data_IF_860327318081
#
_entry.id   IF_860327318081
#
_cell.length_a   1.000
_cell.length_b   1.000
_cell.length_c   1.000
_cell.angle_alpha   90.00
_cell.angle_beta   90.00
_cell.angle_gamma   90.00
#
_symmetry.space_group_name_H-M   'P 1'
#
loop_
_entity.id
_entity.type
_entity.pdbx_description
1 polymer ?
#
# COMPACT_ATOMS: atom_id res chain seq x y z
N UNK A 1 -12.76 5.89 19.40
CA UNK A 1 -11.86 4.60 19.40
C UNK A 1 -10.47 5.35 19.27
N UNK A 2 -9.24 5.15 19.77
CA UNK A 2 -8.22 5.82 19.80
C UNK A 2 -6.84 4.98 18.75
N UNK A 3 -6.02 5.52 18.43
CA UNK A 3 -4.71 4.96 17.49
C UNK A 3 -4.26 3.59 18.17
N UNK A 4 -4.43 3.23 19.55
CA UNK A 4 -3.71 2.31 20.46
C UNK A 4 -5.09 1.10 20.70
N UNK A 5 -6.25 1.72 20.51
CA UNK A 5 -7.22 0.48 20.54
C UNK A 5 -7.11 -0.15 19.24
N UNK A 6 -7.56 0.75 18.14
CA UNK A 6 -6.99 0.26 16.81
C UNK A 6 -6.18 -0.81 16.05
N UNK A 7 -4.97 -0.52 16.71
CA UNK A 7 -3.62 -1.14 17.10
C UNK A 7 -3.64 -2.44 17.39
N UNK A 8 -4.16 -1.98 18.48
CA UNK A 8 -4.30 -3.54 19.57
C UNK A 8 -5.15 -4.60 18.84
N UNK A 9 -6.37 -3.96 18.58
CA UNK A 9 -7.57 -4.95 17.13
C UNK A 9 -6.81 -5.61 16.25
N UNK A 10 -5.92 -4.91 15.55
CA UNK A 10 -5.58 -5.08 14.89
C UNK A 10 -4.00 -5.88 14.81
N UNK A 11 -3.90 -6.60 15.76
CA UNK A 11 -2.29 -7.09 16.33
C UNK A 11 -1.07 -6.74 15.84
N UNK A 12 -0.90 -5.40 16.58
CA UNK A 12 0.22 -4.09 16.02
C UNK A 12 0.55 -3.29 16.68
N UNK A 13 1.47 -2.97 17.02
CA UNK A 13 1.99 -2.01 17.94
C UNK A 13 1.62 -0.21 17.43
N UNK A 14 1.00 0.31 18.51
CA UNK A 14 0.35 1.82 18.03
C UNK A 14 1.33 2.10 17.07
N UNK A 15 2.58 2.41 17.75
CA UNK A 15 3.73 2.67 16.90
C UNK A 15 4.21 2.71 15.70
N UNK A 16 3.69 1.69 15.22
CA UNK A 16 3.48 0.87 13.70
C UNK A 16 2.70 1.18 12.76
N UNK A 17 1.27 1.16 14.27
CA UNK A 17 -0.15 1.94 13.19
C UNK A 17 0.33 3.69 13.01
N UNK A 18 1.38 4.22 13.44
CA UNK A 18 1.51 5.39 13.43
C UNK A 18 2.20 5.92 11.86
N UNK A 19 2.96 4.57 12.03
CA UNK A 19 4.20 4.69 11.02
C UNK A 19 3.39 4.76 9.55
N UNK A 20 2.62 3.87 9.59
CA UNK A 20 1.22 3.88 8.04
C UNK A 20 0.21 4.73 8.03
N UNK A 21 -0.18 5.59 8.99
CA UNK A 21 -1.05 6.61 8.45
C UNK A 21 0.23 7.92 8.01
N UNK A 22 1.27 8.08 8.27
CA UNK A 22 2.07 9.38 7.80
C UNK A 22 2.84 8.72 6.80
N UNK A 23 2.41 7.48 5.97
CA UNK A 23 2.38 6.92 4.58
C UNK A 23 4.20 6.73 4.45
N UNK A 24 5.02 6.39 6.38
CA UNK A 24 6.38 6.23 5.80
C UNK A 24 6.42 4.76 6.47
N UNK A 25 5.51 4.20 6.55
CA UNK A 25 5.22 2.39 6.98
C UNK A 25 5.35 1.68 5.40
N UNK A 26 5.85 0.54 5.39
CA UNK A 26 5.56 -0.40 4.01
C UNK A 26 4.63 -1.38 4.81
N UNK A 27 3.60 -1.21 4.93
CA UNK A 27 2.05 -2.56 5.67
C UNK A 27 2.82 -4.06 4.72
N UNK A 28 2.32 -4.97 5.48
CA UNK A 28 2.52 -5.80 4.42
C UNK A 28 0.86 -6.21 4.11
N UNK A 29 0.31 -7.60 2.89
CA UNK A 29 -1.02 -7.61 2.97
C UNK A 29 -1.36 -7.89 4.13
N UNK A 30 -1.42 -9.12 4.75
CA UNK A 30 -1.68 -9.27 5.95
C UNK A 30 -2.13 -7.97 6.96
N UNK A 31 -1.21 -6.56 7.42
CA UNK A 31 -1.50 -5.92 7.95
C UNK A 31 -2.51 -5.11 7.29
N UNK A 32 -2.58 -5.00 6.45
CA UNK A 32 -4.20 -4.34 5.23
C UNK A 32 -5.14 -4.91 5.34
N UNK A 33 -4.99 -6.22 5.40
CA UNK A 33 -6.17 -7.05 5.38
C UNK A 33 -7.15 -6.66 7.23
N UNK A 34 -5.92 -7.31 8.02
CA UNK A 34 -6.21 -7.15 9.56
C UNK A 34 -7.09 -5.53 9.83
N UNK A 35 -6.46 -4.45 9.10
CA UNK A 35 -7.08 -3.24 9.28
C UNK A 35 -7.84 -2.98 8.86
N UNK A 36 -8.38 -3.22 7.39
CA UNK A 36 -9.85 -3.56 6.96
C UNK A 36 -10.55 -4.26 8.33
N UNK A 37 -10.09 -5.26 8.68
CA UNK A 37 -11.37 -6.46 8.86
C UNK A 37 -11.70 -5.79 10.45
N UNK A 38 -10.69 -5.26 11.26
CA UNK A 38 -11.23 -4.06 12.63
C UNK A 38 -11.67 -3.41 12.66
N UNK A 39 -12.16 -2.46 11.33
CA UNK A 39 -12.47 -1.34 10.93
C UNK A 39 -13.92 -1.56 10.28
N UNK A 40 -14.54 -3.26 9.94
CA UNK A 40 -15.40 -3.52 9.23
C UNK A 40 -15.33 -2.63 7.97
N UNK A 41 -14.11 -2.81 7.24
CA UNK A 41 -14.02 -2.51 5.84
C UNK A 41 -13.76 -3.68 5.03
N UNK A 42 -14.07 -3.52 3.64
CA UNK A 42 -13.56 -4.43 2.46
C UNK A 42 -11.96 -3.93 2.93
N UNK A 43 -11.03 -5.16 2.43
CA UNK A 43 -9.69 -4.61 2.47
C UNK A 43 -8.83 -3.73 0.75
N UNK A 44 -9.86 -4.16 -0.23
CA UNK A 44 -9.88 -3.09 -1.11
C UNK A 44 -10.34 -1.46 -1.36
N UNK A 45 -11.43 -1.44 0.19
CA UNK A 45 -11.55 -0.15 0.16
C UNK A 45 -10.55 0.69 0.63
N UNK A 46 -9.26 0.05 1.06
CA UNK A 46 -7.89 0.59 1.77
C UNK A 46 -6.99 1.06 0.44
N UNK A 47 -7.41 0.69 -0.80
CA UNK A 47 -6.35 1.00 -1.85
C UNK A 47 -7.26 1.59 -2.89
N UNK A 48 -8.36 1.83 -2.76
CA UNK A 48 -9.25 2.45 -4.12
C UNK A 48 -8.46 3.70 -4.24
N UNK A 49 -8.21 4.25 -5.52
CA UNK A 49 -8.04 5.33 -6.06
C UNK A 49 -6.35 5.48 -5.84
N UNK A 50 -5.80 4.52 -5.32
CA UNK A 50 -4.39 4.09 -5.62
C UNK A 50 -3.32 3.99 -6.72
N UNK A 51 -2.82 4.48 -7.61
CA UNK A 51 -2.19 4.03 -8.51
C UNK A 51 -0.34 4.20 -8.57
N UNK A 52 0.38 3.24 -9.90
CA UNK A 52 1.63 3.91 -9.83
C UNK A 52 2.48 4.87 -9.57
N UNK A 53 1.57 6.15 -10.02
CA UNK A 53 2.04 7.48 -9.73
C UNK A 53 2.21 7.99 -8.38
N UNK A 54 1.07 7.27 -7.46
CA UNK A 54 1.07 7.68 -5.54
C UNK A 54 2.45 6.89 -4.88
N UNK A 55 3.47 5.79 -5.88
CA UNK A 55 4.49 5.59 -4.96
C UNK A 55 5.23 6.06 -5.10
N UNK A 56 6.59 6.10 -3.82
CA UNK A 56 7.61 7.09 -3.74
C UNK A 56 8.74 6.70 -5.27
N UNK A 57 9.31 7.37 -5.63
CA UNK A 57 10.12 7.91 -6.92
C UNK A 57 10.99 6.17 -6.82
N UNK A 58 11.23 5.11 -6.79
CA UNK A 58 11.91 4.17 -7.19
C UNK A 58 11.80 3.42 -7.85
N UNK A 59 12.88 3.84 -8.87
CA UNK A 59 13.17 2.84 -9.83
C UNK A 59 11.91 2.84 -10.91
N UNK A 60 11.51 3.88 -11.75
CA UNK A 60 10.87 3.38 -13.36
C UNK A 60 9.60 2.50 -12.88
N UNK A 61 8.85 3.23 -12.49
CA UNK A 61 7.42 2.47 -12.59
C UNK A 61 6.80 2.38 -13.99
N UNK A 62 7.05 1.22 -14.80
CA UNK A 62 6.37 1.23 -15.81
C UNK A 62 5.30 0.38 -16.30
N UNK A 63 4.08 0.36 -16.84
CA UNK A 63 3.82 -0.74 -16.94
C UNK A 63 4.08 -1.87 -17.88
N UNK A 64 3.81 -3.32 -18.10
CA UNK A 64 4.29 -3.91 -18.88
C UNK A 64 4.01 -3.86 -20.11
N UNK A 65 3.04 -2.84 -20.91
CA UNK A 65 2.70 -2.46 -22.04
C UNK A 65 3.91 -0.99 -22.46
N UNK A 66 3.88 -0.17 -21.71
CA UNK A 66 5.29 0.63 -21.79
C UNK A 66 6.76 -0.25 -21.90
N UNK A 67 6.81 -0.97 -21.18
CA UNK A 67 8.45 -1.94 -21.26
C UNK A 67 8.23 -2.89 -22.44
N UNK A 68 7.19 -3.32 -23.07
CA UNK A 68 6.94 -3.75 -24.18
C UNK A 68 7.52 -2.84 -25.70
N UNK A 69 6.79 -1.86 -25.60
CA UNK A 69 7.08 -0.59 -26.19
C UNK A 69 8.69 -0.22 -26.47
N UNK A 70 9.09 -0.05 -25.70
CA UNK A 70 10.55 0.25 -25.39
C UNK A 70 11.70 -0.46 -25.97
N UNK A 71 10.95 -2.31 -25.18
CA UNK A 71 12.49 -3.79 -26.06
C UNK A 71 12.17 -3.23 -27.70
N UNK A 72 10.76 -3.35 -28.03
CA UNK A 72 10.68 -3.37 -29.75
C UNK A 72 11.30 -2.16 -30.56
N UNK A 73 11.24 -0.71 -29.85
CA UNK A 73 11.98 0.38 -30.60
C UNK A 73 14.04 0.11 -30.56
N UNK A 74 13.70 -0.58 -29.11
CA UNK A 74 15.58 -0.52 -28.73
C UNK A 74 16.09 -1.95 -29.77
N UNK A 75 14.62 -2.57 -30.96
CA UNK A 75 14.93 -3.71 -31.47
C UNK A 75 15.52 -3.44 -33.15
N UNK A 76 15.24 -2.17 -33.17
CA UNK A 76 15.27 -1.65 -34.65
C UNK A 76 16.05 -0.92 -35.24
#
# INVERSE_FOLDING_TARGET
MSQMELAYLAGMNVANYGKIERGIGNPTLDTLVRLAGVMGLDAGALLTGLGLGDLPPIKSSYTVQEFLREKERASR
#
